data_IF_836840136267
#
_entry.id   IF_836840136267
#
_cell.length_a   1.000
_cell.length_b   1.000
_cell.length_c   1.000
_cell.angle_alpha   90.00
_cell.angle_beta   90.00
_cell.angle_gamma   90.00
#
_symmetry.space_group_name_H-M   'P 1'
#
loop_
_entity.id
_entity.type
_entity.pdbx_description
1 polymer ?
#
# COMPACT_ATOMS: atom_id res chain seq x y z
N UNK A 1 -11.53 -9.20 13.62
CA UNK A 1 -11.32 -9.21 14.98
C UNK A 1 -9.72 -8.43 14.65
N UNK A 2 -8.51 -8.98 14.02
CA UNK A 2 -7.59 -8.30 12.93
C UNK A 2 -7.25 -6.99 13.35
N UNK A 3 -8.17 -6.49 12.44
CA UNK A 3 -8.65 -5.23 12.07
C UNK A 3 -8.53 -4.10 13.46
N UNK A 4 -9.53 -4.37 13.51
CA UNK A 4 -9.35 -3.72 15.38
C UNK A 4 -8.34 -3.62 16.52
N UNK A 5 -7.41 -4.70 16.09
CA UNK A 5 -6.47 -4.88 17.28
C UNK A 5 -5.32 -4.26 16.01
N UNK A 6 -5.48 -3.69 14.97
CA UNK A 6 -4.51 -2.97 14.32
C UNK A 6 -4.67 -1.40 14.43
N UNK A 7 -5.82 -1.20 14.82
CA UNK A 7 -6.63 0.25 15.04
C UNK A 7 -5.86 0.74 16.24
N UNK A 8 -6.06 -0.05 17.08
CA UNK A 8 -5.91 0.27 18.96
C UNK A 8 -4.40 -0.74 19.20
N UNK A 9 -3.29 -1.41 18.26
CA UNK A 9 -2.26 -1.60 19.10
C UNK A 9 -1.49 -0.38 18.63
N UNK A 10 0.03 -0.51 19.13
CA UNK A 10 1.29 0.38 18.77
C UNK A 10 2.48 -0.76 18.38
N UNK A 11 2.36 -2.29 19.14
CA UNK A 11 2.73 -3.35 19.05
C UNK A 11 2.63 -4.55 18.70
N UNK A 12 2.57 -5.33 17.97
CA UNK A 12 1.60 -6.21 17.88
C UNK A 12 3.18 -7.65 18.08
N UNK A 13 2.54 -8.79 18.83
CA UNK A 13 3.66 -9.87 18.86
C UNK A 13 2.42 -11.20 18.45
N UNK A 14 3.51 -11.39 17.28
CA UNK A 14 2.85 -12.94 16.38
C UNK A 14 2.84 -13.90 16.88
N UNK A 15 2.31 -15.47 17.44
CA UNK A 15 2.76 -16.02 18.13
C UNK A 15 2.43 -17.31 17.13
N UNK A 16 2.90 -18.12 16.79
CA UNK A 16 2.50 -19.13 15.86
C UNK A 16 2.98 -20.89 16.20
N UNK A 17 2.60 -21.81 16.47
CA UNK A 17 3.01 -23.25 17.13
C UNK A 17 3.78 -23.16 18.41
N UNK A 18 2.95 -22.14 19.65
CA UNK A 18 4.40 -21.67 20.84
C UNK A 18 5.09 -20.60 20.58
N UNK A 19 5.80 -20.35 18.84
CA UNK A 19 6.94 -19.78 19.29
C UNK A 19 6.69 -18.63 18.86
N UNK A 20 6.52 -16.80 19.39
CA UNK A 20 7.13 -15.58 18.45
C UNK A 20 7.55 -16.02 17.68
N UNK A 21 7.22 -15.03 16.31
CA UNK A 21 7.80 -15.21 15.03
C UNK A 21 8.26 -13.50 15.15
N UNK A 22 7.36 -12.94 15.23
CA UNK A 22 6.84 -11.39 14.79
C UNK A 22 6.88 -10.47 16.21
N UNK A 23 7.37 -9.67 16.40
CA UNK A 23 7.37 -8.22 17.21
C UNK A 23 7.62 -7.08 16.84
N UNK A 24 6.42 -5.97 16.28
CA UNK A 24 6.70 -4.73 15.60
C UNK A 24 5.54 -4.45 15.93
N UNK A 25 5.09 -2.60 15.75
CA UNK A 25 4.12 -2.57 15.13
C UNK A 25 3.48 -2.73 13.74
N UNK A 26 2.74 -2.80 13.42
CA UNK A 26 1.73 -3.08 12.48
C UNK A 26 1.93 -2.83 10.99
N UNK A 27 2.39 -1.93 10.80
CA UNK A 27 3.08 -0.57 9.80
C UNK A 27 4.18 -1.29 9.44
N UNK A 28 5.02 -1.27 10.06
CA UNK A 28 6.82 -2.21 10.06
C UNK A 28 6.81 -3.37 9.80
N UNK A 29 5.85 -4.24 10.03
CA UNK A 29 5.78 -5.71 10.22
C UNK A 29 5.70 -6.01 8.41
N UNK A 30 4.05 -5.24 7.74
CA UNK A 30 3.95 -4.90 6.57
C UNK A 30 4.94 -4.81 5.74
N UNK A 31 5.79 -3.35 6.30
CA UNK A 31 6.62 -3.01 5.36
C UNK A 31 7.55 -4.06 5.17
N UNK A 32 7.99 -4.56 6.08
CA UNK A 32 8.90 -5.23 6.27
C UNK A 32 8.77 -6.83 5.52
N UNK A 33 7.69 -7.58 5.68
CA UNK A 33 7.23 -8.38 5.02
C UNK A 33 7.42 -8.58 3.32
N UNK A 34 6.36 -7.49 2.82
CA UNK A 34 6.92 -7.32 1.64
C UNK A 34 7.69 -6.71 0.64
N UNK A 35 8.77 -6.28 1.66
CA UNK A 35 10.05 -6.07 0.42
C UNK A 35 9.25 -4.25 -0.50
N UNK A 36 8.61 -4.14 -0.12
CA UNK A 36 7.84 -3.12 -1.41
C UNK A 36 6.27 -2.16 -0.06
N UNK A 37 6.26 -1.22 -0.64
CA UNK A 37 5.95 -0.23 -0.07
C UNK A 37 4.44 -0.11 -1.29
N UNK A 38 3.25 0.24 -0.50
CA UNK A 38 1.73 0.33 -1.47
C UNK A 38 1.67 2.04 -1.62
N UNK A 39 0.93 2.57 -2.39
CA UNK A 39 0.39 3.85 -2.34
C UNK A 39 -1.14 3.94 -2.79
N UNK A 40 -1.62 4.22 -2.64
CA UNK A 40 -3.29 4.28 -3.09
C UNK A 40 -3.38 6.21 -3.22
N UNK A 41 -3.56 6.24 -4.59
CA UNK A 41 -4.00 7.81 -5.29
C UNK A 41 -5.82 7.32 -5.68
N UNK A 42 -6.04 8.47 -5.59
CA UNK A 42 -7.34 8.80 -6.28
C UNK A 42 -7.79 10.06 -7.08
N UNK A 43 -7.54 9.82 -8.31
CA UNK A 43 -7.30 11.24 -9.05
C UNK A 43 -8.40 11.40 -10.40
N UNK A 44 -9.22 12.59 -10.43
CA UNK A 44 -9.80 12.53 -11.14
C UNK A 44 -9.54 13.19 -12.43
N UNK A 45 -9.21 12.53 -13.67
CA UNK A 45 -8.58 13.02 -14.85
C UNK A 45 -9.05 11.29 -16.33
N UNK A 46 -8.61 11.84 -16.83
CA UNK A 46 -8.50 10.76 -18.77
C UNK A 46 -7.56 9.21 -17.81
N UNK A 47 -8.27 8.76 -17.74
CA UNK A 47 -7.45 7.31 -17.03
C UNK A 47 -6.49 6.47 -18.19
N UNK A 48 -7.25 7.34 -19.25
CA UNK A 48 -5.45 6.79 -20.18
C UNK A 48 -4.32 7.22 -20.42
N UNK A 49 -4.40 8.70 -20.01
CA UNK A 49 -3.75 9.37 -19.49
C UNK A 49 -2.62 9.54 -18.42
N UNK A 50 -3.56 9.48 -17.23
CA UNK A 50 -2.39 8.89 -16.04
C UNK A 50 -2.06 7.92 -16.15
N UNK A 51 -2.57 6.57 -16.40
CA UNK A 51 -1.82 5.18 -16.30
C UNK A 51 -0.25 5.44 -16.56
N UNK A 52 0.18 5.82 -17.90
CA UNK A 52 1.32 5.67 -18.21
C UNK A 52 2.21 7.06 -17.36
N UNK A 53 1.69 7.89 -17.24
CA UNK A 53 2.38 8.99 -16.75
C UNK A 53 2.75 8.77 -15.39
N UNK A 54 2.00 7.87 -15.06
CA UNK A 54 2.13 7.08 -13.27
C UNK A 54 3.34 6.40 -12.82
N UNK A 55 3.25 5.08 -14.05
CA UNK A 55 4.11 4.36 -14.19
C UNK A 55 5.43 4.57 -14.94
N UNK A 56 6.15 5.67 -14.96
CA UNK A 56 6.95 5.81 -15.33
C UNK A 56 7.53 7.10 -14.12
N UNK A 57 6.89 7.46 -13.35
CA UNK A 57 7.67 7.85 -12.14
C UNK A 57 8.44 7.32 -11.52
N UNK A 58 9.63 7.49 -11.29
CA UNK A 58 10.75 6.79 -10.62
C UNK A 58 10.19 6.25 -9.42
N UNK A 59 11.10 4.98 -9.01
CA UNK A 59 10.39 3.96 -7.94
C UNK A 59 9.02 3.29 -8.10
N UNK A 60 8.23 3.77 -8.84
CA UNK A 60 7.01 3.08 -9.34
C UNK A 60 7.28 1.62 -10.28
N UNK A 61 7.12 0.35 -9.49
CA UNK A 61 7.06 -0.93 -9.84
C UNK A 61 6.13 -1.50 -10.70
N UNK A 62 4.73 -0.72 -9.82
CA UNK A 62 3.63 -1.49 -10.45
C UNK A 62 2.05 -0.67 -10.22
N UNK A 63 1.07 -0.84 -11.15
CA UNK A 63 0.30 -0.11 -11.36
C UNK A 63 -1.15 -0.64 -11.41
N UNK A 64 -1.92 -0.70 -10.16
CA UNK A 64 -3.66 -1.15 -10.32
C UNK A 64 -4.21 -0.40 -10.43
N UNK A 65 -5.70 -0.66 -10.70
CA UNK A 65 -6.61 0.39 -10.66
C UNK A 65 -7.98 -0.80 -10.44
N UNK A 66 -8.30 0.13 -8.58
CA UNK A 66 -9.35 -0.38 -8.31
C UNK A 66 -10.57 0.35 -8.88
N UNK A 67 -11.17 -0.79 -8.92
CA UNK A 67 -12.82 -0.64 -9.48
C UNK A 67 -13.49 0.43 -8.08
N UNK A 68 -14.11 1.78 -8.72
CA UNK A 68 -14.75 2.74 -7.53
C UNK A 68 -16.44 2.42 -7.94
N UNK A 69 -17.27 2.30 -6.60
CA UNK A 69 -18.43 1.95 -6.96
C UNK A 69 -19.70 3.42 -6.78
N UNK A 70 -18.74 4.24 -6.60
CA UNK A 70 -19.29 5.85 -6.46
C UNK A 70 -19.19 6.32 -7.85
N UNK A 71 -20.44 7.00 -8.93
CA UNK A 71 -19.70 7.39 -9.77
C UNK A 71 -19.76 9.49 -10.24
N UNK A 72 -18.13 9.20 -8.98
CA UNK A 72 -17.51 10.30 -8.85
C UNK A 72 -16.77 11.05 -10.11
N UNK A 73 -16.21 10.31 -11.17
CA UNK A 73 -15.93 11.00 -12.33
C UNK A 73 -14.46 10.63 -12.16
N UNK A 74 -13.55 10.05 -10.75
CA UNK A 74 -12.65 9.73 -10.80
C UNK A 74 -12.19 8.32 -10.66
N UNK A 75 -10.94 7.71 -10.99
CA UNK A 75 -10.37 6.46 -10.47
C UNK A 75 -8.91 6.34 -9.47
N UNK A 76 -9.36 5.17 -8.93
CA UNK A 76 -8.41 4.71 -7.73
C UNK A 76 -7.47 4.12 -8.64
N UNK A 77 -5.81 4.61 -7.80
CA UNK A 77 -4.89 3.57 -8.52
C UNK A 77 -4.10 2.79 -7.41
N UNK A 78 -3.18 1.82 -7.17
CA UNK A 78 -2.90 1.53 -5.97
C UNK A 78 -1.72 1.65 -6.77
N UNK A 79 -0.19 1.78 -6.53
CA UNK A 79 0.75 1.96 -6.90
C UNK A 79 1.66 0.60 -5.93
N UNK A 80 2.11 0.02 -6.68
CA UNK A 80 3.53 -0.55 -5.86
C UNK A 80 5.04 -0.30 -5.95
N UNK A 81 5.78 0.79 -5.17
CA UNK A 81 6.61 1.63 -4.99
C UNK A 81 7.73 0.74 -4.15
N UNK A 82 9.03 1.08 -4.46
CA UNK A 82 10.51 0.55 -3.59
C UNK A 82 10.30 0.89 -1.90
N UNK A 83 10.87 -0.08 -1.51
CA UNK A 83 10.93 0.12 -0.42
C UNK A 83 12.16 0.96 0.00
N UNK A 84 11.40 1.58 1.38
CA UNK A 84 12.20 2.84 1.69
C UNK A 84 12.41 4.19 1.07
N UNK A 85 11.39 4.32 -0.28
CA UNK A 85 11.46 5.24 -0.86
C UNK A 85 10.20 6.05 -0.81
N UNK A 86 10.11 7.55 -0.29
CA UNK A 86 8.77 7.70 0.43
C UNK A 86 8.68 8.73 -1.15
N UNK A 87 8.14 8.39 -2.38
CA UNK A 87 7.98 9.19 -3.60
C UNK A 87 6.65 9.58 -3.54
N UNK A 88 5.75 9.94 -2.39
CA UNK A 88 4.13 10.47 -2.36
C UNK A 88 4.48 12.05 -2.32
N UNK A 89 5.92 13.00 -2.68
CA UNK A 89 5.40 14.15 -3.39
C UNK A 89 6.03 14.17 -4.75
N UNK A 90 6.81 13.13 -5.10
CA UNK A 90 6.69 12.75 -6.71
C UNK A 90 5.39 12.34 -7.39
N UNK A 91 4.54 11.88 -6.93
CA UNK A 91 3.11 11.62 -6.96
C UNK A 91 2.01 12.52 -7.29
N UNK A 92 2.16 13.20 -6.04
CA UNK A 92 1.05 14.28 -5.90
C UNK A 92 1.79 15.78 -6.80
N UNK A 93 2.82 16.17 -6.83
CA UNK A 93 3.80 17.03 -8.21
C UNK A 93 3.23 16.53 -9.66
N UNK A 94 3.40 15.30 -9.94
CA UNK A 94 3.08 14.45 -11.15
C UNK A 94 2.19 14.70 -11.46
N UNK A 95 0.68 14.75 -10.54
CA UNK A 95 -0.79 15.09 -10.87
C UNK A 95 -1.08 16.45 -11.05
N UNK A 96 -1.00 17.18 -10.16
CA UNK A 96 -0.81 18.40 -10.34
C UNK A 96 -0.13 19.05 -11.87
N UNK A 97 1.43 18.93 -12.00
CA UNK A 97 1.96 19.36 -13.39
C UNK A 97 0.76 18.67 -14.40
N UNK A 98 0.26 17.61 -14.73
CA UNK A 98 -0.60 17.28 -15.59
C UNK A 98 -2.35 18.04 -15.38
N UNK A 99 -2.55 18.95 -14.83
CA UNK A 99 -3.77 19.63 -15.07
C UNK A 99 -4.71 18.49 -13.97
N UNK A 100 -4.61 17.20 -13.11
CA UNK A 100 -5.62 16.70 -13.02
C UNK A 100 -5.80 16.82 -11.51
N UNK A 101 -6.79 16.41 -10.89
CA UNK A 101 -7.37 16.59 -9.35
C UNK A 101 -7.06 15.89 -8.65
N UNK A 102 -5.66 15.82 -7.56
CA UNK A 102 -5.73 14.94 -6.45
C UNK A 102 -6.62 15.28 -5.43
N UNK A 103 -7.53 13.66 -5.14
CA UNK A 103 -8.70 13.50 -4.53
C UNK A 103 -7.84 12.61 -3.69
N UNK A 104 -7.15 12.07 -3.18
CA UNK A 104 -6.51 11.16 -2.40
C UNK A 104 -5.28 10.55 -2.17
N UNK A 105 -4.20 10.82 -1.83
CA UNK A 105 -2.78 10.22 -1.39
C UNK A 105 -2.56 10.04 -0.19
N UNK A 106 -2.55 8.33 -0.44
CA UNK A 106 -1.95 7.45 0.84
C UNK A 106 -0.99 6.17 1.35
N UNK A 107 -0.21 6.29 1.87
CA UNK A 107 0.03 5.02 2.23
C UNK A 107 -0.56 4.42 2.39
N UNK A 108 -0.27 2.65 1.74
CA UNK A 108 -1.15 1.54 2.26
C UNK A 108 -0.20 0.37 2.82
N UNK A 109 -0.16 0.18 3.94
CA UNK A 109 0.46 -1.22 5.10
C UNK A 109 -0.45 -2.54 4.52
N UNK A 110 -0.16 -3.50 5.22
CA UNK A 110 -0.34 -4.36 5.22
C UNK A 110 -1.63 -4.94 6.05
N UNK A 111 -2.57 -5.26 5.94
CA UNK A 111 -3.53 -6.03 7.09
C UNK A 111 -3.39 -6.92 7.76
N UNK A 112 -3.18 -6.64 9.31
CA UNK A 112 -2.80 -8.05 10.17
C UNK A 112 -3.24 -9.46 9.75
N UNK A 113 -3.92 -9.54 9.37
CA UNK A 113 -4.19 -10.91 8.26
C UNK A 113 -3.07 -11.28 7.29
N UNK A 114 -3.61 -10.40 6.81
CA UNK A 114 -1.64 -10.85 5.41
C UNK A 114 -1.06 -10.75 6.28
N UNK A 115 -0.72 -10.12 6.93
CA UNK A 115 1.09 -9.94 7.79
C UNK A 115 1.17 -11.75 8.27
N UNK A 116 -0.56 -11.91 9.47
CA UNK A 116 0.05 -13.08 10.34
C UNK A 116 -0.01 -14.61 9.07
N UNK A 117 -0.94 -14.49 7.62
CA UNK A 117 -1.15 -15.37 6.66
C UNK A 117 0.69 -15.33 6.09
N UNK A 118 1.08 -14.57 5.62
CA UNK A 118 2.53 -14.70 5.05
C UNK A 118 3.41 -15.52 6.36
N UNK A 119 3.52 -14.82 7.55
CA UNK A 119 4.82 -15.08 8.41
C UNK A 119 4.52 -16.63 8.46
N UNK A 120 3.07 -17.32 8.92
CA UNK A 120 2.78 -19.03 9.32
C UNK A 120 3.33 -19.42 7.98
N UNK A 121 3.03 -19.09 6.51
CA UNK A 121 3.55 -19.79 5.47
C UNK A 121 4.90 -19.88 4.99
N UNK A 122 5.58 -18.73 5.76
CA UNK A 122 6.86 -18.66 5.51
C UNK A 122 7.67 -20.38 6.33
N UNK A 123 7.12 -19.80 7.93
CA UNK A 123 7.44 -20.95 8.68
C UNK A 123 7.66 -22.25 8.51
N UNK A 124 5.93 -22.83 7.80
CA UNK A 124 5.59 -23.77 7.31
C UNK A 124 6.51 -24.30 6.25
N UNK A 125 6.93 -23.75 5.11
CA UNK A 125 7.80 -23.90 4.28
C UNK A 125 9.24 -23.83 4.41
N UNK A 126 9.80 -23.66 5.47
CA UNK A 126 11.43 -23.59 6.20
C UNK A 126 11.16 -25.54 6.58
#
# INVERSE_FOLDING_TARGET
>A
ILPEVSMICDRVIIIHEGKIVAIDNPKNLGTNLSGVERVELEIKGVNKKIVPVLKNVEGVQDLEIIPVTSGGGYHRYQLTVDLGSDIRHLLAKTVIENDWELLKLQSIGMTLEEIFLKLTLEEEML
#
